data_IF_686275741653
#
_entry.id   IF_686275741653
#
_cell.length_a   1.000
_cell.length_b   1.000
_cell.length_c   1.000
_cell.angle_alpha   90.00
_cell.angle_beta   90.00
_cell.angle_gamma   90.00
#
_symmetry.space_group_name_H-M   'P 1'
#
loop_
_entity.id
_entity.type
_entity.pdbx_description
1 polymer ?
#
# COMPACT_ATOMS: atom_id res chain seq x y z
N UNK A 1 -72.58 -26.12 60.26
CA UNK A 1 -72.51 -27.39 59.18
C UNK A 1 -72.16 -26.47 58.13
N UNK A 2 -72.70 -25.88 57.38
CA UNK A 2 -73.15 -25.07 56.06
C UNK A 2 -71.95 -23.95 55.98
N UNK A 3 -71.16 -23.31 56.88
CA UNK A 3 -70.29 -22.19 56.91
C UNK A 3 -68.69 -23.43 56.36
N UNK A 4 -68.71 -24.46 57.22
CA UNK A 4 -67.30 -25.30 56.40
C UNK A 4 -67.65 -25.33 54.99
N UNK A 5 -68.38 -25.73 54.54
CA UNK A 5 -68.84 -26.51 53.36
C UNK A 5 -68.95 -25.23 51.97
N UNK A 6 -68.97 -24.08 52.52
CA UNK A 6 -69.03 -22.35 51.81
C UNK A 6 -67.13 -22.58 51.81
N UNK A 7 -66.43 -22.79 52.74
CA UNK A 7 -64.91 -22.27 52.55
C UNK A 7 -64.51 -23.59 52.06
N UNK A 8 -65.02 -24.62 51.98
CA UNK A 8 -64.47 -26.00 51.25
C UNK A 8 -64.75 -25.65 49.53
N UNK A 9 -65.39 -25.16 48.97
CA UNK A 9 -65.60 -24.47 47.93
C UNK A 9 -64.71 -23.48 47.15
N UNK A 10 -64.43 -22.73 48.25
CA UNK A 10 -63.70 -21.68 47.84
C UNK A 10 -62.41 -21.95 47.82
N UNK A 11 -61.83 -22.90 48.73
CA UNK A 11 -60.53 -23.31 48.64
C UNK A 11 -60.15 -24.27 47.43
N UNK A 12 -61.29 -25.27 47.13
CA UNK A 12 -61.18 -25.71 45.56
C UNK A 12 -61.21 -25.22 44.29
N UNK A 13 -61.70 -23.71 44.72
CA UNK A 13 -61.44 -23.18 43.42
C UNK A 13 -60.26 -22.48 43.42
N UNK A 14 -60.15 -21.98 44.62
CA UNK A 14 -58.47 -21.01 44.90
C UNK A 14 -57.33 -22.41 44.14
N UNK A 15 -57.26 -23.34 44.66
CA UNK A 15 -56.28 -24.48 43.95
C UNK A 15 -56.83 -24.96 42.81
N UNK A 16 -57.75 -24.38 42.21
CA UNK A 16 -57.82 -25.01 40.84
C UNK A 16 -57.22 -23.86 39.75
N UNK A 17 -57.33 -22.54 40.18
CA UNK A 17 -56.97 -21.27 39.94
C UNK A 17 -55.27 -21.47 39.94
N UNK A 18 -54.95 -21.47 41.10
CA UNK A 18 -53.43 -21.91 41.59
C UNK A 18 -53.04 -23.09 40.64
N UNK A 19 -53.34 -24.69 40.14
CA UNK A 19 -53.03 -25.14 39.42
C UNK A 19 -52.41 -24.44 38.14
N UNK A 20 -54.16 -23.83 37.21
CA UNK A 20 -53.88 -23.23 35.95
C UNK A 20 -52.92 -22.20 36.06
N UNK A 21 -52.69 -21.56 37.01
CA UNK A 21 -51.13 -20.77 37.28
C UNK A 21 -50.10 -21.97 36.97
N UNK A 22 -50.10 -22.78 37.70
CA UNK A 22 -48.50 -23.55 37.53
C UNK A 22 -48.61 -23.95 36.31
N UNK A 23 -49.62 -24.45 35.34
CA UNK A 23 -49.47 -25.12 34.47
C UNK A 23 -49.07 -24.04 33.23
N UNK A 24 -49.65 -23.18 33.37
CA UNK A 24 -48.97 -21.94 32.51
C UNK A 24 -47.82 -21.53 32.85
N UNK A 25 -47.26 -21.50 33.75
CA UNK A 25 -45.68 -21.29 34.27
C UNK A 25 -44.72 -22.45 33.49
N UNK A 26 -45.17 -23.81 34.33
CA UNK A 26 -44.39 -24.91 32.93
C UNK A 26 -44.23 -24.36 31.90
N UNK A 27 -44.83 -24.33 31.21
CA UNK A 27 -45.23 -23.77 29.77
C UNK A 27 -44.49 -22.95 29.50
N UNK A 28 -44.45 -21.89 30.19
CA UNK A 28 -43.23 -20.88 29.78
C UNK A 28 -41.95 -21.48 30.24
N UNK A 29 -41.68 -21.98 31.05
CA UNK A 29 -40.66 -22.62 31.56
C UNK A 29 -39.82 -23.16 30.20
N UNK A 30 -40.58 -24.24 29.53
CA UNK A 30 -40.18 -25.00 28.43
C UNK A 30 -40.52 -24.02 26.98
N UNK A 31 -40.89 -23.10 26.91
CA UNK A 31 -40.49 -22.71 25.46
C UNK A 31 -39.39 -21.59 25.88
N UNK A 32 -39.18 -20.83 27.22
CA UNK A 32 -38.02 -20.56 27.50
C UNK A 32 -36.64 -21.21 27.63
N UNK A 33 -36.61 -22.29 28.05
CA UNK A 33 -35.28 -23.71 27.44
C UNK A 33 -35.19 -23.96 26.34
N UNK A 34 -36.62 -24.18 25.77
CA UNK A 34 -36.45 -24.03 23.87
C UNK A 34 -35.74 -22.91 23.23
N UNK A 35 -36.27 -21.65 23.41
CA UNK A 35 -35.61 -20.78 22.37
C UNK A 35 -34.32 -20.52 23.10
N UNK A 36 -33.93 -20.45 24.46
CA UNK A 36 -32.67 -20.85 25.01
C UNK A 36 -31.76 -21.77 24.73
N UNK A 37 -31.93 -22.29 24.26
CA UNK A 37 -31.04 -24.18 23.35
C UNK A 37 -30.87 -23.48 21.92
N UNK A 38 -32.18 -22.66 20.95
CA UNK A 38 -31.44 -22.57 20.34
C UNK A 38 -30.63 -21.20 19.59
N UNK A 39 -31.13 -20.08 20.50
CA UNK A 39 -30.07 -18.74 21.18
C UNK A 39 -28.88 -19.42 20.82
N UNK A 40 -28.41 -20.67 21.40
CA UNK A 40 -26.90 -20.84 22.26
C UNK A 40 -26.16 -22.12 20.95
N UNK A 41 -27.70 -22.19 19.92
CA UNK A 41 -27.08 -22.37 18.56
C UNK A 41 -26.79 -21.83 17.77
N UNK A 42 -27.50 -20.91 17.67
CA UNK A 42 -27.55 -19.98 16.66
C UNK A 42 -26.39 -19.07 17.40
N UNK A 43 -25.51 -18.49 18.28
CA UNK A 43 -24.66 -18.06 18.57
C UNK A 43 -23.11 -19.18 18.14
N UNK A 44 -23.62 -19.95 18.74
CA UNK A 44 -22.46 -20.98 18.36
C UNK A 44 -22.29 -20.62 16.44
N UNK A 45 -22.66 -21.16 15.73
CA UNK A 45 -23.49 -20.55 14.14
C UNK A 45 -22.47 -19.34 13.55
N UNK A 46 -23.29 -18.40 14.68
CA UNK A 46 -22.62 -17.05 14.32
C UNK A 46 -20.78 -16.21 14.52
N UNK A 47 -21.05 -17.68 15.84
CA UNK A 47 -19.41 -17.75 16.34
C UNK A 47 -18.01 -17.99 15.39
N UNK A 48 -18.75 -19.23 14.48
CA UNK A 48 -17.85 -19.76 13.74
C UNK A 48 -17.88 -19.27 12.11
N UNK A 49 -19.23 -18.26 11.83
CA UNK A 49 -19.14 -18.07 10.77
C UNK A 49 -18.22 -16.30 10.75
N UNK A 50 -18.05 -15.66 11.95
CA UNK A 50 -17.11 -14.69 12.40
C UNK A 50 -15.97 -15.09 12.07
N UNK A 51 -15.40 -16.00 12.92
CA UNK A 51 -14.33 -16.93 12.63
C UNK A 51 -13.91 -17.08 11.64
N UNK A 52 -14.40 -17.41 10.68
CA UNK A 52 -14.31 -18.40 9.27
C UNK A 52 -14.35 -16.62 7.94
N UNK A 53 -15.12 -15.84 8.29
CA UNK A 53 -14.60 -14.75 8.03
C UNK A 53 -13.84 -13.89 7.95
N UNK A 54 -13.22 -13.43 9.90
CA UNK A 54 -11.86 -13.16 10.18
C UNK A 54 -11.05 -13.47 9.19
N UNK A 55 -10.87 -14.81 9.40
CA UNK A 55 -9.46 -15.41 8.75
C UNK A 55 -9.36 -15.34 7.11
N UNK A 56 -10.47 -14.94 6.32
CA UNK A 56 -11.05 -15.15 5.23
C UNK A 56 -10.42 -13.44 4.87
N UNK A 57 -11.13 -12.68 5.35
CA UNK A 57 -10.39 -11.03 5.32
C UNK A 57 -8.98 -10.88 5.85
N UNK A 58 -8.18 -11.57 6.64
CA UNK A 58 -6.94 -11.35 7.23
C UNK A 58 -6.08 -12.18 6.07
N UNK A 59 -6.32 -13.33 5.34
CA UNK A 59 -5.56 -13.72 4.02
C UNK A 59 -6.36 -12.86 2.97
N UNK A 60 -7.33 -12.33 2.78
CA UNK A 60 -7.17 -11.23 1.60
C UNK A 60 -6.34 -9.86 1.98
N UNK A 61 -6.37 -9.45 2.70
CA UNK A 61 -5.51 -8.17 2.65
C UNK A 61 -4.19 -8.73 3.23
N UNK A 62 -3.04 -9.50 3.43
CA UNK A 62 -2.57 -10.53 3.27
C UNK A 62 -1.52 -10.73 2.15
N UNK A 63 -2.67 -10.99 1.33
CA UNK A 63 -2.61 -11.19 -0.18
C UNK A 63 -2.44 -10.23 -1.24
N UNK A 64 -3.03 -8.74 -0.47
CA UNK A 64 -3.79 -7.38 -1.10
C UNK A 64 -2.28 -6.63 -0.77
N UNK A 65 -1.53 -6.56 0.06
CA UNK A 65 -0.29 -6.51 0.71
C UNK A 65 0.79 -6.88 0.21
N UNK A 66 1.08 -8.49 -0.08
CA UNK A 66 2.08 -8.80 -1.21
C UNK A 66 1.84 -8.56 -2.09
N UNK A 67 0.77 -8.82 -3.06
CA UNK A 67 0.74 -8.19 -4.07
C UNK A 67 1.27 -6.32 -4.42
N UNK A 68 0.63 -5.61 -3.35
CA UNK A 68 1.06 -4.26 -3.96
C UNK A 68 2.51 -4.03 -3.42
N UNK A 69 3.13 -4.86 -2.99
CA UNK A 69 4.63 -4.75 -2.87
C UNK A 69 5.67 -5.50 -4.12
N UNK A 70 5.18 -6.71 -4.53
CA UNK A 70 5.20 -6.87 -5.87
C UNK A 70 5.20 -6.24 -6.75
N UNK A 71 4.12 -5.06 -7.09
CA UNK A 71 3.45 -4.13 -8.11
C UNK A 71 4.68 -2.47 -7.77
N UNK A 72 5.06 -2.46 -6.66
CA UNK A 72 5.93 -0.95 -6.27
C UNK A 72 7.61 -1.71 -6.51
N UNK A 73 8.15 -3.20 -5.71
CA UNK A 73 9.29 -3.55 -6.78
C UNK A 73 9.32 -3.97 -8.32
N UNK A 74 8.44 -4.16 -9.08
CA UNK A 74 8.12 -4.27 -9.84
C UNK A 74 8.03 -2.45 -11.53
N UNK A 75 7.15 -1.93 -10.90
CA UNK A 75 7.22 -0.46 -11.41
C UNK A 75 8.28 0.20 -11.08
N UNK A 76 9.53 -0.10 -11.07
CA UNK A 76 11.10 0.83 -10.85
C UNK A 76 11.01 0.98 -12.16
N UNK A 77 11.38 1.75 -12.56
CA UNK A 77 12.19 2.06 -14.24
C UNK A 77 13.83 2.14 -14.37
N UNK A 78 13.83 1.35 -15.31
CA UNK A 78 15.09 0.84 -15.45
C UNK A 78 16.14 1.26 -16.56
N UNK A 79 16.89 2.52 -16.52
CA UNK A 79 17.79 2.87 -17.32
C UNK A 79 18.55 1.40 -17.87
N UNK A 80 19.03 1.67 -19.38
CA UNK A 80 19.91 0.93 -20.47
C UNK A 80 20.33 1.56 -21.05
N UNK A 81 21.32 1.03 -21.72
CA UNK A 81 22.16 1.68 -23.01
C UNK A 81 22.67 3.08 -22.70
N UNK A 82 23.57 2.72 -21.22
CA UNK A 82 23.77 4.36 -21.28
C UNK A 82 25.15 4.65 -21.97
N UNK A 83 25.02 5.90 -22.63
CA UNK A 83 26.41 6.12 -23.03
C UNK A 83 26.55 7.89 -22.57
N UNK A 84 27.88 8.14 -22.40
CA UNK A 84 28.44 9.28 -22.51
C UNK A 84 29.49 9.45 -22.73
N UNK A 85 29.23 10.98 -23.53
CA UNK A 85 30.35 11.62 -24.78
C UNK A 85 30.69 12.55 -24.23
N UNK A 86 32.10 13.04 -24.28
CA UNK A 86 32.77 14.57 -24.15
C UNK A 86 32.45 15.04 -25.46
N UNK A 87 31.59 16.54 -25.28
CA UNK A 87 31.49 16.95 -26.29
C UNK A 87 32.74 18.79 -26.40
N UNK A 88 33.07 19.33 -27.42
CA UNK A 88 33.34 20.71 -27.72
C UNK A 88 32.61 21.65 -27.54
N UNK A 89 32.88 22.80 -27.20
CA UNK A 89 32.03 24.05 -27.62
C UNK A 89 31.48 23.80 -29.27
N UNK A 90 31.54 23.22 -30.10
CA UNK A 90 31.16 23.00 -31.32
C UNK A 90 30.12 21.72 -31.36
N UNK A 91 30.02 21.13 -30.61
CA UNK A 91 29.01 19.78 -30.26
C UNK A 91 30.02 18.61 -30.77
N UNK A 92 31.13 18.68 -30.88
CA UNK A 92 31.94 17.65 -31.75
C UNK A 92 32.38 16.80 -30.75
N UNK A 93 32.28 15.41 -30.58
CA UNK A 93 33.07 14.58 -29.65
C UNK A 93 34.67 14.45 -29.48
N UNK A 94 34.95 14.64 -28.33
CA UNK A 94 36.43 14.73 -27.93
C UNK A 94 36.62 13.77 -27.24
N UNK A 95 38.34 12.91 -27.15
CA UNK A 95 38.50 11.76 -26.72
C UNK A 95 38.99 12.57 -25.31
N UNK A 96 39.60 13.82 -25.35
CA UNK A 96 40.11 14.29 -24.07
C UNK A 96 38.92 15.16 -23.28
N UNK A 97 39.31 14.60 -21.82
CA UNK A 97 38.01 15.56 -20.67
C UNK A 97 38.85 17.29 -20.95
N UNK A 98 39.77 17.29 -20.76
CA UNK A 98 40.47 18.83 -20.81
C UNK A 98 39.85 19.44 -22.12
N UNK A 99 39.16 19.44 -23.00
CA UNK A 99 39.27 19.73 -24.03
C UNK A 99 37.44 19.67 -24.78
N UNK A 100 36.74 19.29 -23.24
CA UNK A 100 35.81 18.95 -23.08
C UNK A 100 34.66 20.12 -22.56
N UNK A 101 33.91 20.83 -23.43
CA UNK A 101 32.92 21.71 -22.46
C UNK A 101 31.72 21.06 -22.31
N UNK A 102 31.04 20.22 -22.78
CA UNK A 102 30.10 19.69 -22.65
C UNK A 102 30.13 18.11 -22.30
N UNK A 103 29.27 17.55 -21.03
CA UNK A 103 28.80 16.02 -21.35
C UNK A 103 27.06 16.17 -22.15
N UNK A 104 27.23 14.76 -22.84
CA UNK A 104 25.80 14.31 -23.31
C UNK A 104 25.74 12.81 -22.83
N UNK A 105 24.43 12.56 -22.09
CA UNK A 105 24.56 11.26 -21.73
C UNK A 105 23.15 10.94 -22.27
N UNK A 106 23.20 9.58 -23.08
CA UNK A 106 21.98 9.22 -23.73
C UNK A 106 21.74 7.77 -23.47
N UNK A 107 20.63 7.34 -22.98
CA UNK A 107 19.82 6.12 -22.55
C UNK A 107 18.92 6.08 -22.64
N UNK A 108 17.84 5.02 -22.58
CA UNK A 108 16.63 4.27 -23.02
C UNK A 108 15.92 3.88 -21.47
N UNK A 109 14.89 4.74 -21.23
CA UNK A 109 14.53 3.94 -19.69
C UNK A 109 13.10 2.83 -20.73
N UNK A 110 13.62 1.78 -20.19
CA UNK A 110 12.38 0.38 -20.52
C UNK A 110 11.59 0.56 -20.34
N UNK A 111 10.70 -0.10 -21.33
CA UNK A 111 9.29 -0.11 -21.14
C UNK A 111 9.03 -1.57 -19.58
N UNK A 112 7.92 -0.63 -19.04
CA UNK A 112 7.70 -1.35 -18.04
C UNK A 112 5.85 -1.00 -17.90
N UNK A 113 5.33 -2.36 -18.08
CA UNK A 113 3.51 -1.94 -17.89
C UNK A 113 3.21 -1.89 -16.65
N UNK A 114 4.32 -2.10 -15.70
CA UNK A 114 3.59 -1.73 -13.93
C UNK A 114 4.12 -0.61 -13.73
N UNK A 115 4.60 0.36 -14.21
CA UNK A 115 4.98 1.23 -13.83
C UNK A 115 3.30 2.53 -14.33
N UNK A 116 3.27 3.51 -13.45
CA UNK A 116 2.15 4.58 -13.67
C UNK A 116 3.05 5.28 -15.10
N UNK A 117 2.25 5.15 -16.13
CA UNK A 117 2.47 6.52 -16.97
C UNK A 117 2.24 7.83 -16.73
N UNK A 118 3.19 8.49 -17.07
CA UNK A 118 2.49 10.06 -17.07
C UNK A 118 4.50 11.03 -16.61
N UNK A 119 3.72 12.05 -16.35
CA UNK A 119 5.19 12.99 -16.50
C UNK A 119 6.23 12.67 -15.27
N UNK A 120 7.49 12.36 -15.04
CA UNK A 120 8.52 12.32 -14.35
C UNK A 120 9.71 13.09 -14.65
N UNK A 121 10.24 13.28 -13.34
CA UNK A 121 11.73 13.67 -13.31
C UNK A 121 12.92 12.69 -13.48
N UNK A 122 13.72 12.32 -13.79
CA UNK A 122 14.51 11.61 -14.40
C UNK A 122 16.03 12.36 -13.72
N UNK A 123 17.03 12.53 -12.84
CA UNK A 123 17.94 12.69 -12.23
C UNK A 123 19.06 11.93 -13.17
N UNK A 124 20.20 12.60 -13.53
CA UNK A 124 21.67 11.92 -14.01
C UNK A 124 22.35 12.76 -12.52
N UNK A 125 22.88 11.54 -12.40
CA UNK A 125 24.64 11.52 -11.44
C UNK A 125 25.55 11.39 -12.40
N UNK A 126 26.52 11.85 -12.38
CA UNK A 126 28.06 11.93 -13.12
C UNK A 126 28.98 12.08 -11.83
N UNK A 127 29.53 10.89 -11.16
CA UNK A 127 30.49 11.21 -10.49
C UNK A 127 31.93 11.28 -10.95
N UNK A 128 33.16 11.78 -10.80
CA UNK A 128 34.49 11.69 -10.85
C UNK A 128 34.99 10.86 -10.58
N UNK A 129 36.11 9.99 -11.25
CA UNK A 129 36.69 9.23 -10.50
C UNK A 129 37.43 9.33 -9.00
N UNK A 130 37.48 10.86 -8.58
CA UNK A 130 37.49 10.82 -7.56
C UNK A 130 36.86 11.68 -6.43
N UNK A 131 35.76 10.77 -6.73
CA UNK A 131 34.59 10.93 -6.06
C UNK A 131 33.43 12.11 -5.97
N UNK A 132 33.85 13.26 -6.95
CA UNK A 132 32.61 14.11 -6.61
C UNK A 132 31.88 14.48 -7.59
N UNK A 133 30.84 14.70 -7.25
CA UNK A 133 29.69 14.46 -8.36
C UNK A 133 29.15 16.33 -9.35
N UNK A 134 29.50 15.64 -10.60
CA UNK A 134 30.21 16.70 -11.38
C UNK A 134 28.41 17.49 -11.33
N UNK A 135 28.70 18.90 -10.63
CA UNK A 135 27.38 19.54 -10.78
C UNK A 135 27.68 20.81 -10.83
N UNK A 136 26.24 21.96 -11.06
CA UNK A 136 26.58 23.15 -11.37
C UNK A 136 26.60 24.05 -10.20
N UNK A 137 27.30 25.40 -9.75
CA UNK A 137 27.71 26.28 -9.02
C UNK A 137 26.28 26.12 -7.80
N UNK A 138 24.99 25.96 -8.54
CA UNK A 138 23.81 25.68 -7.57
C UNK A 138 23.94 24.71 -6.38
N UNK A 139 24.44 23.64 -7.23
CA UNK A 139 24.56 22.50 -6.33
C UNK A 139 23.74 21.65 -5.87
N UNK A 140 22.19 21.30 -7.47
CA UNK A 140 21.15 21.44 -6.92
C UNK A 140 20.95 19.86 -6.75
N UNK A 141 19.77 20.04 -5.55
CA UNK A 141 20.15 17.94 -4.80
C UNK A 141 18.46 17.77 -5.10
N UNK A 142 17.95 16.73 -4.83
CA UNK A 142 16.97 15.63 -4.56
C UNK A 142 16.92 15.13 -3.65
N UNK A 143 15.76 14.17 -3.55
CA UNK A 143 15.52 13.49 -2.46
C UNK A 143 15.50 12.30 -2.74
N UNK A 144 16.26 11.23 -2.54
CA UNK A 144 16.08 9.91 -2.95
C UNK A 144 16.49 8.87 -1.62
N UNK A 145 15.44 7.77 -1.28
CA UNK A 145 15.37 6.80 -0.12
C UNK A 145 15.75 7.53 1.80
N UNK A 146 15.17 9.01 1.32
CA UNK A 146 15.13 9.45 2.53
C UNK A 146 16.70 10.37 2.52
N UNK A 147 17.59 10.36 1.46
CA UNK A 147 18.76 11.11 1.42
C UNK A 147 18.63 12.15 0.62
N UNK A 148 19.48 13.22 0.46
CA UNK A 148 19.66 14.32 -0.02
C UNK A 148 20.69 14.07 -0.95
N UNK A 149 20.63 14.22 -2.27
CA UNK A 149 21.89 13.95 -3.35
C UNK A 149 21.66 14.62 -4.40
N UNK A 150 23.47 15.26 -4.42
CA UNK A 150 22.94 16.12 -5.63
C UNK A 150 22.94 15.18 -6.89
N UNK A 151 22.88 16.46 -8.04
CA UNK A 151 22.74 15.71 -9.25
C UNK A 151 23.33 16.69 -10.15
N UNK A 152 23.82 16.15 -11.09
CA UNK A 152 24.12 16.95 -12.68
C UNK A 152 23.33 17.61 -13.16
N UNK A 153 22.30 16.65 -14.36
CA UNK A 153 20.99 17.33 -14.56
C UNK A 153 19.68 16.38 -14.42
N UNK A 154 18.89 17.38 -14.55
CA UNK A 154 17.43 16.74 -14.27
C UNK A 154 16.76 16.85 -15.58
N UNK A 155 16.21 16.03 -16.15
CA UNK A 155 15.15 16.09 -17.25
C UNK A 155 13.47 15.72 -16.98
N UNK A 156 12.97 16.01 -17.52
CA UNK A 156 11.18 16.39 -17.34
C UNK A 156 11.12 15.58 -18.54
N UNK A 157 10.30 14.10 -18.40
CA UNK A 157 9.99 13.38 -19.46
C UNK A 157 8.26 12.80 -19.31
N UNK A 158 7.51 12.38 -20.50
CA UNK A 158 6.13 12.61 -20.53
C UNK A 158 6.79 10.82 -20.84
N UNK A 159 6.64 9.90 -19.79
CA UNK A 159 6.62 8.14 -19.76
C UNK A 159 5.28 7.38 -19.76
N UNK A 160 5.35 7.03 -21.25
CA UNK A 160 4.06 6.00 -21.04
C UNK A 160 4.37 4.17 -21.81
N UNK A 161 4.96 3.94 -20.53
CA UNK A 161 4.83 2.26 -20.19
C UNK A 161 6.00 1.40 -21.93
N UNK A 162 6.63 2.88 -22.44
CA UNK A 162 6.84 2.49 -23.66
C UNK A 162 8.56 2.33 -23.36
N UNK A 163 9.48 2.06 -24.43
CA UNK A 163 10.80 2.35 -24.54
C UNK A 163 11.04 4.10 -24.95
N UNK A 164 11.50 4.82 -23.70
CA UNK A 164 11.67 6.34 -24.00
C UNK A 164 13.56 6.45 -24.68
N UNK A 165 13.97 7.35 -25.25
CA UNK A 165 15.24 7.35 -25.64
C UNK A 165 15.03 9.04 -24.79
N UNK A 166 16.32 8.59 -23.76
CA UNK A 166 16.33 10.08 -23.35
C UNK A 166 18.11 10.72 -23.55
N UNK A 167 17.76 11.90 -23.77
CA UNK A 167 19.52 12.41 -24.21
C UNK A 167 19.43 13.79 -23.42
N UNK A 168 20.10 14.34 -22.22
CA UNK A 168 20.77 15.05 -21.36
C UNK A 168 22.00 15.16 -21.95
N UNK A 169 22.44 16.79 -21.99
CA UNK A 169 23.01 17.80 -22.17
C UNK A 169 23.80 18.28 -20.73
N UNK A 170 25.33 18.46 -20.48
CA UNK A 170 24.87 18.92 -19.25
C UNK A 170 26.74 20.00 -19.83
N UNK A 171 26.71 21.00 -19.03
CA UNK A 171 27.72 22.24 -19.12
C UNK A 171 28.51 21.95 -18.39
N UNK A 172 29.62 21.61 -18.68
CA UNK A 172 31.25 21.39 -17.68
C UNK A 172 31.37 23.15 -17.29
N UNK A 173 30.82 23.50 -16.33
CA UNK A 173 31.98 24.35 -15.61
C UNK A 173 32.98 24.20 -15.46
N UNK A 174 34.49 24.49 -15.73
CA UNK A 174 35.49 23.94 -14.83
C UNK A 174 35.68 23.77 -13.49
N UNK A 175 36.30 22.51 -12.68
CA UNK A 175 36.00 22.58 -11.26
C UNK A 175 36.86 23.57 -10.87
N UNK A 176 36.25 25.02 -10.43
CA UNK A 176 36.81 25.68 -9.14
C UNK A 176 37.38 25.03 -8.00
N UNK A 177 38.65 24.46 -8.43
CA UNK A 177 39.78 24.25 -7.44
C UNK A 177 39.56 25.01 -6.33
N UNK A 178 39.19 24.33 -5.17
CA UNK A 178 39.23 25.31 -3.50
C UNK A 178 41.11 25.33 -3.92
N UNK A 179 41.29 26.69 -3.33
CA UNK A 179 42.57 26.96 -3.10
C UNK A 179 43.13 26.48 -1.74
#
# INVERSE_FOLDING_TARGET
RSWNLAKIKQYEKEVGTLRSIMKGYVKQIDSLNTLNKQLIKENVGFRKEISSARLRADMAEEKAAELDNKVKVGSVLRARDIRLAALNDRSKPVSRVKSASRLRVDFVLAANELATPGNRAVYVRITSPDGYVLTTEAMPTFEFEGERLSYSAMREIDYQNQDLEVLSLIHISEPTRPY
#
